data_IF_117932106024
#
_entry.id   IF_117932106024
#
_cell.length_a   1.000
_cell.length_b   1.000
_cell.length_c   1.000
_cell.angle_alpha   90.00
_cell.angle_beta   90.00
_cell.angle_gamma   90.00
#
_symmetry.space_group_name_H-M   'P 1'
#
loop_
_entity.id
_entity.type
_entity.pdbx_description
1 polymer ?
#
# COMPACT_ATOMS: atom_id res chain seq x y z
N UNK A 1 -20.59 7.61 3.14
CA UNK A 1 -20.20 6.63 1.98
C UNK A 1 -21.32 6.18 1.15
N UNK A 2 -22.47 6.17 1.28
CA UNK A 2 -24.11 6.22 0.82
C UNK A 2 -24.23 7.21 -0.54
N UNK A 3 -23.57 8.81 0.14
CA UNK A 3 -24.19 9.31 -0.86
C UNK A 3 -22.94 9.68 -1.87
N UNK A 4 -21.54 9.22 -1.74
CA UNK A 4 -20.78 9.10 -2.89
C UNK A 4 -20.73 7.99 -3.77
N UNK A 5 -21.50 6.67 -3.68
CA UNK A 5 -21.96 5.41 -4.25
C UNK A 5 -23.37 6.14 -5.00
N UNK A 6 -24.30 6.62 -4.26
CA UNK A 6 -25.18 7.44 -5.62
C UNK A 6 -25.11 8.32 -6.24
N UNK A 7 -23.96 9.08 -6.04
CA UNK A 7 -23.88 10.09 -6.67
C UNK A 7 -22.92 9.31 -7.89
N UNK A 8 -21.29 8.87 -7.66
CA UNK A 8 -20.74 8.28 -8.84
C UNK A 8 -22.34 6.91 -9.94
N UNK A 9 -23.04 6.24 -9.21
CA UNK A 9 -24.08 5.64 -9.84
C UNK A 9 -24.93 6.66 -10.36
N UNK A 10 -25.37 7.85 -9.74
CA UNK A 10 -26.06 8.76 -11.14
C UNK A 10 -25.03 9.44 -12.10
N UNK A 11 -24.03 9.60 -11.86
CA UNK A 11 -22.64 10.40 -12.82
C UNK A 11 -22.53 9.09 -14.23
N UNK A 12 -22.62 7.43 -13.96
CA UNK A 12 -21.96 6.97 -14.41
C UNK A 12 -23.46 6.92 -15.28
N UNK A 13 -25.00 6.39 -14.57
CA UNK A 13 -26.27 6.12 -15.22
C UNK A 13 -26.66 7.48 -16.43
N UNK A 14 -26.26 8.54 -15.77
CA UNK A 14 -26.73 9.83 -16.91
C UNK A 14 -25.51 9.81 -17.92
N UNK A 15 -24.30 9.38 -18.00
CA UNK A 15 -23.67 9.87 -18.80
C UNK A 15 -22.71 10.87 -18.44
N UNK A 16 -23.27 11.54 -17.50
CA UNK A 16 -22.79 13.03 -17.03
C UNK A 16 -20.96 12.96 -16.94
N UNK A 17 -20.60 11.99 -16.06
CA UNK A 17 -19.36 11.34 -16.18
C UNK A 17 -18.40 11.57 -17.14
N UNK A 18 -18.96 10.98 -18.26
CA UNK A 18 -18.49 10.59 -19.71
C UNK A 18 -18.82 12.31 -20.36
N UNK A 19 -19.38 12.98 -20.32
CA UNK A 19 -19.74 14.16 -21.27
C UNK A 19 -18.58 15.04 -20.43
N UNK A 20 -18.67 14.89 -19.09
CA UNK A 20 -17.19 16.10 -18.66
C UNK A 20 -16.14 15.48 -18.68
N UNK A 21 -15.59 14.49 -19.00
CA UNK A 21 -14.21 13.75 -19.19
C UNK A 21 -14.40 14.17 -20.81
N UNK A 22 -15.22 14.37 -21.51
CA UNK A 22 -14.52 14.21 -22.97
C UNK A 22 -14.55 15.72 -23.11
N UNK A 23 -14.97 16.76 -22.54
CA UNK A 23 -14.91 17.64 -22.47
C UNK A 23 -13.38 18.50 -21.38
N UNK A 24 -13.29 18.36 -21.06
CA UNK A 24 -11.76 18.51 -19.62
C UNK A 24 -11.18 17.80 -19.24
N UNK A 25 -11.20 16.57 -19.60
CA UNK A 25 -10.25 15.65 -18.79
C UNK A 25 -9.05 15.33 -20.00
N UNK A 26 -8.02 14.98 -19.60
CA UNK A 26 -7.04 14.30 -20.46
C UNK A 26 -7.43 13.06 -20.76
N UNK A 27 -6.76 12.17 -22.27
CA UNK A 27 -7.91 11.04 -22.55
C UNK A 27 -7.70 10.06 -21.93
N UNK A 28 -6.49 10.60 -21.07
CA UNK A 28 -5.36 9.12 -20.20
C UNK A 28 -5.77 9.05 -18.84
N UNK A 29 -5.71 7.94 -18.06
CA UNK A 29 -5.24 8.03 -16.69
C UNK A 29 -4.77 7.24 -16.37
N UNK A 30 -3.79 6.87 -14.87
CA UNK A 30 -2.83 6.18 -14.37
C UNK A 30 -4.02 5.59 -13.49
N UNK A 31 -3.83 4.12 -13.05
CA UNK A 31 -4.55 3.48 -11.87
C UNK A 31 -3.32 2.61 -11.23
N UNK A 32 -3.14 3.43 -9.96
CA UNK A 32 -2.12 3.07 -8.90
C UNK A 32 -3.09 1.88 -7.96
N UNK A 33 -2.22 0.63 -8.21
CA UNK A 33 -2.08 0.34 -6.54
C UNK A 33 -1.26 -0.37 -5.77
N UNK A 34 -0.98 -0.82 -4.57
CA UNK A 34 0.06 -1.01 -3.77
C UNK A 34 -0.26 -2.59 -3.81
N UNK A 35 -0.94 -2.95 -2.81
CA UNK A 35 -1.62 -4.24 -2.80
C UNK A 35 -2.71 -4.96 -3.18
N UNK A 36 -2.56 -6.69 -3.80
CA UNK A 36 -3.92 -7.15 -4.23
C UNK A 36 -4.32 -8.07 -3.07
N UNK A 37 -4.58 -8.23 -2.11
CA UNK A 37 -4.62 -9.07 -0.76
C UNK A 37 -6.33 -8.84 0.29
N UNK A 38 -6.27 -9.65 0.83
CA UNK A 38 -7.82 -9.72 1.56
C UNK A 38 -6.75 -9.31 2.91
N UNK A 39 -7.59 -8.45 3.91
CA UNK A 39 -7.18 -7.88 4.66
C UNK A 39 -7.50 -8.60 5.87
N UNK A 40 -8.15 -9.78 5.75
CA UNK A 40 -8.58 -10.84 7.07
C UNK A 40 -7.72 -11.64 6.87
N UNK A 41 -6.69 -11.98 6.02
CA UNK A 41 -5.57 -12.73 5.45
C UNK A 41 -3.89 -12.11 5.58
N UNK A 42 -4.41 -11.21 6.96
CA UNK A 42 -3.23 -10.48 7.17
C UNK A 42 -3.39 -10.50 8.48
N UNK A 43 -2.29 -11.01 9.41
CA UNK A 43 -2.34 -10.39 11.13
C UNK A 43 -2.20 -9.15 11.47
N UNK A 44 -1.51 -8.42 10.66
CA UNK A 44 -1.75 -6.93 11.45
C UNK A 44 -2.47 -6.02 9.95
N UNK A 45 -3.23 -4.71 11.11
CA UNK A 45 -3.76 -3.97 9.94
C UNK A 45 -2.99 -3.41 8.87
N UNK A 46 -3.83 -3.44 7.82
CA UNK A 46 -3.60 -2.31 6.74
C UNK A 46 -3.18 -1.14 6.43
N UNK A 47 -3.19 -0.32 5.88
CA UNK A 47 -2.96 0.92 5.95
C UNK A 47 -4.44 1.15 4.83
N UNK A 48 -5.39 2.08 5.34
CA UNK A 48 -6.98 1.84 4.12
C UNK A 48 -6.26 2.52 3.17
N UNK A 49 -6.76 2.16 1.96
CA UNK A 49 -6.07 3.25 0.74
C UNK A 49 -4.82 2.18 -0.03
N UNK A 50 -4.40 1.59 1.31
CA UNK A 50 -3.07 0.81 0.23
C UNK A 50 -3.31 -0.69 -0.31
N UNK A 51 -4.48 -1.29 -0.25
CA UNK A 51 -4.83 -2.15 -0.62
C UNK A 51 -6.68 -2.46 -1.38
N UNK A 52 -6.61 -3.25 -2.27
CA UNK A 52 -7.67 -3.87 -2.84
C UNK A 52 -8.18 -5.24 -2.88
N UNK A 53 -9.14 -6.16 -2.57
CA UNK A 53 -9.36 -7.07 -1.88
C UNK A 53 -9.29 -8.15 -3.87
N UNK A 54 -8.93 -9.06 -4.07
CA UNK A 54 -8.26 -9.45 -5.13
C UNK A 54 -9.59 -9.81 -5.96
N UNK A 55 -11.48 -10.40 -5.42
CA UNK A 55 -11.99 -10.04 -6.03
C UNK A 55 -12.46 -8.76 -6.34
N UNK A 56 -12.13 -7.74 -5.96
CA UNK A 56 -12.87 -6.56 -6.66
C UNK A 56 -11.23 -5.82 -7.84
N UNK A 57 -10.62 -6.33 -7.57
CA UNK A 57 -9.18 -6.55 -8.78
C UNK A 57 -9.98 -6.76 -9.72
N UNK A 58 -10.10 -8.35 -9.77
CA UNK A 58 -10.55 -8.85 -11.31
C UNK A 58 -11.97 -7.93 -11.40
N UNK A 59 -13.07 -7.35 -10.65
CA UNK A 59 -13.91 -6.69 -11.38
C UNK A 59 -13.28 -5.73 -12.14
N UNK A 60 -12.26 -4.85 -11.52
CA UNK A 60 -12.02 -3.65 -12.29
C UNK A 60 -10.86 -4.70 -13.36
N UNK A 61 -10.57 -5.26 -13.70
CA UNK A 61 -9.56 -5.65 -14.78
C UNK A 61 -10.62 -6.13 -15.79
N UNK A 62 -11.71 -6.98 -15.43
CA UNK A 62 -12.30 -7.05 -16.84
C UNK A 62 -12.96 -6.13 -17.21
N UNK A 63 -13.37 -5.02 -16.38
CA UNK A 63 -14.20 -3.91 -16.65
C UNK A 63 -13.10 -2.82 -17.59
N UNK A 64 -12.03 -2.61 -17.02
CA UNK A 64 -10.78 -2.31 -18.17
C UNK A 64 -10.78 -2.76 -19.32
N UNK A 65 -10.65 -4.04 -19.51
CA UNK A 65 -10.50 -4.92 -21.12
C UNK A 65 -11.50 -4.69 -21.85
N UNK A 66 -12.73 -4.61 -21.42
CA UNK A 66 -14.00 -4.53 -21.49
C UNK A 66 -14.60 -3.01 -22.64
N UNK A 67 -13.82 -2.14 -21.58
CA UNK A 67 -14.01 -0.82 -21.75
C UNK A 67 -13.12 0.60 -21.80
N UNK A 68 -12.15 -0.31 -22.27
CA UNK A 68 -10.96 1.26 -22.12
C UNK A 68 -9.31 0.81 -22.97
N UNK A 69 -8.86 1.66 -23.12
CA UNK A 69 -7.89 0.94 -24.32
C UNK A 69 -6.28 1.25 -23.09
N UNK A 70 -6.28 -0.32 -22.91
CA UNK A 70 -4.92 -0.33 -21.73
C UNK A 70 -3.34 0.03 -22.62
N UNK A 71 -2.81 0.82 -21.85
CA UNK A 71 -1.78 0.85 -22.78
C UNK A 71 -0.23 0.69 -21.72
N UNK A 72 0.59 0.00 -21.81
CA UNK A 72 1.85 -0.26 -21.32
C UNK A 72 2.20 1.41 -20.87
N UNK A 73 2.40 1.86 -19.69
CA UNK A 73 3.04 3.28 -19.09
C UNK A 73 3.97 4.18 -19.42
N UNK A 74 4.85 3.18 -20.09
CA UNK A 74 6.33 3.88 -20.86
C UNK A 74 5.90 4.60 -22.01
N UNK A 75 5.00 3.43 -22.83
CA UNK A 75 4.28 3.89 -24.08
C UNK A 75 3.29 4.92 -24.13
N UNK A 76 2.47 5.46 -22.99
CA UNK A 76 1.61 6.35 -23.01
C UNK A 76 2.49 7.29 -22.25
N UNK A 77 3.85 7.16 -21.68
CA UNK A 77 4.43 8.25 -20.86
C UNK A 77 5.31 8.69 -22.45
N UNK A 78 6.08 8.27 -23.08
CA UNK A 78 6.24 8.49 -24.14
C UNK A 78 5.28 9.34 -25.42
N UNK A 79 4.32 8.96 -25.55
CA UNK A 79 2.81 9.54 -26.67
C UNK A 79 2.93 10.93 -25.81
N UNK A 80 2.73 11.07 -24.41
CA UNK A 80 2.65 12.36 -23.95
C UNK A 80 3.54 13.47 -24.26
N UNK A 81 4.60 12.82 -24.16
CA UNK A 81 6.14 13.47 -24.31
C UNK A 81 6.15 14.38 -25.82
N UNK A 82 5.79 13.42 -26.12
CA UNK A 82 5.84 13.61 -27.87
C UNK A 82 4.63 14.56 -28.20
N UNK A 83 3.59 14.79 -27.50
CA UNK A 83 2.28 15.38 -28.06
C UNK A 83 1.74 14.82 -29.04
N UNK A 84 1.89 13.04 -28.97
CA UNK A 84 0.87 12.43 -29.69
C UNK A 84 -0.58 12.26 -29.12
N UNK A 85 -1.38 11.75 -30.56
CA UNK A 85 -3.25 11.93 -29.88
C UNK A 85 -2.97 10.51 -29.36
N UNK A 86 -3.03 10.56 -28.56
CA UNK A 86 -3.95 9.36 -27.13
C UNK A 86 -5.75 8.98 -27.61
N UNK A 87 -5.49 7.93 -27.66
CA UNK A 87 -7.59 7.43 -27.59
C UNK A 87 -7.81 7.93 -26.95
N UNK A 88 -9.18 8.63 -26.54
CA UNK A 88 -10.20 8.31 -25.40
C UNK A 88 -9.83 7.25 -24.37
N UNK A 89 -10.39 7.30 -23.20
CA UNK A 89 -10.43 6.17 -22.15
C UNK A 89 -8.93 5.55 -22.21
N UNK A 90 -7.86 5.94 -22.32
CA UNK A 90 -6.55 5.10 -22.87
C UNK A 90 -6.28 5.24 -20.78
N UNK A 91 -5.70 3.93 -20.58
CA UNK A 91 -5.45 3.65 -18.67
C UNK A 91 -4.18 2.89 -18.48
N UNK A 92 -3.09 3.84 -18.35
CA UNK A 92 -2.18 2.26 -17.63
C UNK A 92 -2.23 2.00 -16.42
N UNK A 93 -1.71 1.11 -16.03
CA UNK A 93 -2.16 -0.19 -14.94
C UNK A 93 -0.78 0.12 -14.17
N UNK A 94 -0.57 0.45 -12.73
CA UNK A 94 0.44 0.39 -12.02
C UNK A 94 0.69 -0.22 -10.54
N UNK A 95 1.61 -0.85 -10.33
CA UNK A 95 1.97 -1.05 -8.50
C UNK A 95 2.90 -0.49 -8.34
N UNK A 96 3.11 -0.14 -6.67
CA UNK A 96 4.32 -0.08 -6.29
C UNK A 96 4.27 -0.67 -5.34
N UNK A 97 5.93 -0.35 -4.78
CA UNK A 97 6.51 -1.14 -3.35
C UNK A 97 7.15 -3.16 -4.24
N UNK A 98 6.51 -3.47 -4.71
CA UNK A 98 6.30 -4.77 -5.37
C UNK A 98 6.11 -5.96 -4.34
N UNK A 99 5.17 -5.56 -3.97
CA UNK A 99 4.38 -6.52 -2.88
C UNK A 99 4.54 -8.41 -2.91
N UNK A 100 4.50 -9.61 -2.54
CA UNK A 100 4.32 -10.70 -3.20
C UNK A 100 3.37 -10.60 -3.96
N UNK A 101 2.02 -10.38 -3.14
CA UNK A 101 0.65 -10.27 -3.55
C UNK A 101 0.38 -10.01 -5.63
N UNK A 102 1.20 -8.50 -5.63
CA UNK A 102 1.24 -8.56 -6.90
C UNK A 102 1.91 -9.86 -8.19
N UNK A 103 2.32 -10.82 -7.55
CA UNK A 103 2.36 -11.56 -8.09
C UNK A 103 1.35 -13.13 -7.87
N UNK A 104 1.00 -12.98 -6.52
CA UNK A 104 -0.02 -14.20 -6.39
C UNK A 104 -1.31 -13.41 -6.83
N UNK A 105 -1.51 -12.64 -6.41
CA UNK A 105 -3.27 -12.21 -6.95
C UNK A 105 -3.52 -11.71 -7.95
N UNK A 106 -2.48 -10.46 -8.65
CA UNK A 106 -3.19 -9.29 -9.19
C UNK A 106 -2.34 -10.02 -10.31
N UNK A 107 -0.95 -10.84 -10.48
CA UNK A 107 -0.60 -10.93 -12.17
C UNK A 107 -1.29 -12.01 -12.87
N UNK A 108 -2.22 -13.18 -12.00
CA UNK A 108 -2.74 -13.95 -12.98
C UNK A 108 -3.95 -13.26 -13.64
N UNK A 109 -4.43 -12.45 -13.35
CA UNK A 109 -5.30 -11.65 -13.53
C UNK A 109 -5.28 -10.77 -14.62
N UNK A 110 -3.77 -10.41 -14.45
CA UNK A 110 -3.27 -9.58 -15.63
C UNK A 110 -3.25 -10.13 -16.75
N UNK A 111 -2.69 -11.78 -16.71
CA UNK A 111 -2.26 -12.44 -17.90
C UNK A 111 -3.81 -12.95 -18.52
N UNK A 112 -4.75 -13.43 -17.58
CA UNK A 112 -5.56 -14.04 -18.08
C UNK A 112 -6.22 -12.53 -19.15
N UNK A 113 -6.37 -11.16 -18.62
CA UNK A 113 -7.06 -10.05 -19.44
C UNK A 113 -6.15 -9.69 -20.02
N UNK A 114 -4.76 -10.13 -20.76
CA UNK A 114 -3.61 -9.88 -21.60
C UNK A 114 -3.67 -8.29 -21.46
N UNK A 115 -3.38 -7.60 -19.69
CA UNK A 115 -3.64 -6.36 -19.54
C UNK A 115 -2.08 -5.66 -19.63
N UNK A 116 -1.43 -5.06 -19.91
CA UNK A 116 -0.41 -4.05 -19.82
C UNK A 116 0.03 -3.72 -18.67
N UNK A 117 0.85 -3.91 -17.66
CA UNK A 117 1.30 -3.34 -16.29
C UNK A 117 2.45 -3.08 -15.96
N UNK A 118 2.64 -1.84 -14.85
CA UNK A 118 3.93 -1.69 -14.74
C UNK A 118 4.47 -1.77 -13.03
N UNK A 119 5.43 -2.54 -12.76
CA UNK A 119 5.55 -2.40 -11.27
C UNK A 119 6.89 -1.81 -10.43
N UNK A 120 6.41 -0.60 -9.90
CA UNK A 120 7.39 -0.32 -9.15
C UNK A 120 8.31 -0.71 -8.18
N UNK A 121 9.26 -1.27 -7.82
CA UNK A 121 10.14 -1.93 -6.93
C UNK A 121 10.69 -0.75 -5.83
N UNK A 122 10.59 -1.31 -4.90
CA UNK A 122 11.31 -0.71 -3.64
C UNK A 122 12.39 -2.06 -3.62
N UNK A 123 13.42 -1.81 -4.40
CA UNK A 123 14.88 -2.60 -4.41
C UNK A 123 15.30 -3.52 -3.39
N UNK A 124 15.42 -2.48 -1.66
CA UNK A 124 15.93 -3.34 -0.73
C UNK A 124 15.00 -4.04 -0.20
N UNK A 125 13.89 -4.38 -0.61
CA UNK A 125 13.13 -5.28 -0.05
C UNK A 125 12.28 -6.65 -1.02
N UNK A 126 12.84 -6.90 -2.19
CA UNK A 126 12.66 -7.32 -3.27
C UNK A 126 13.46 -8.88 -2.65
N UNK A 127 12.81 -10.04 -2.68
CA UNK A 127 12.66 -11.62 -1.94
C UNK A 127 12.76 -11.71 -0.55
N UNK A 128 12.47 -10.60 -0.10
CA UNK A 128 12.71 -10.51 1.81
C UNK A 128 11.78 -10.62 2.48
N UNK A 129 11.54 -10.73 3.75
CA UNK A 129 10.35 -10.97 4.81
C UNK A 129 10.33 -9.37 6.16
N UNK A 130 11.60 -8.66 5.16
CA UNK A 130 11.05 -7.43 6.26
C UNK A 130 9.76 -6.39 5.74
N UNK A 131 9.02 -6.17 6.50
CA UNK A 131 8.18 -4.89 6.05
C UNK A 131 8.48 -3.93 6.06
N UNK A 132 7.69 -2.66 5.43
CA UNK A 132 7.90 -1.58 5.83
C UNK A 132 7.65 -0.93 7.17
N UNK A 133 8.02 0.18 7.46
CA UNK A 133 7.83 0.92 8.65
C UNK A 133 6.67 0.94 9.58
N UNK A 134 5.73 1.12 8.38
CA UNK A 134 4.11 1.65 9.16
C UNK A 134 3.55 -0.03 9.39
N UNK A 135 4.21 -1.09 8.45
CA UNK A 135 3.68 -2.73 8.74
C UNK A 135 4.29 -2.89 9.92
N UNK A 136 5.77 -2.80 10.03
CA UNK A 136 6.45 -3.44 11.10
C UNK A 136 5.75 -2.37 12.57
N UNK A 137 5.28 -1.46 12.32
CA UNK A 137 4.56 -0.72 13.61
C UNK A 137 3.72 -0.96 14.53
N UNK A 138 2.33 -1.70 12.93
CA UNK A 138 1.22 -2.08 13.07
C UNK A 138 1.38 -3.11 13.70
N UNK A 139 2.42 -4.16 13.31
CA UNK A 139 1.81 -5.46 13.63
C UNK A 139 2.99 -5.52 15.16
N UNK A 140 4.00 -4.33 15.49
CA UNK A 140 5.09 -4.42 16.88
C UNK A 140 3.59 -3.91 17.90
N UNK A 141 2.78 -2.71 17.36
CA UNK A 141 1.64 -2.48 18.35
C UNK A 141 0.75 -3.93 18.74
N UNK A 142 0.26 -4.44 17.54
CA UNK A 142 -0.92 -5.34 17.83
C UNK A 142 -0.26 -6.72 18.84
N UNK A 143 1.05 -7.39 18.56
CA UNK A 143 1.71 -7.92 19.22
C UNK A 143 1.71 -7.24 20.48
N UNK A 144 2.00 -6.18 21.08
CA UNK A 144 1.85 -5.64 22.38
C UNK A 144 0.50 -5.44 22.81
N UNK A 145 -0.53 -5.14 22.23
CA UNK A 145 -2.21 -5.44 22.69
C UNK A 145 -2.36 -6.63 22.82
N UNK A 146 -1.75 -7.88 22.11
CA UNK A 146 -2.74 -8.62 22.25
C UNK A 146 -1.66 -9.96 23.70
N UNK A 147 -0.57 -9.34 24.01
CA UNK A 147 0.18 -10.27 25.24
C UNK A 147 -0.17 -9.85 26.38
N UNK A 148 -0.90 -8.14 26.56
CA UNK A 148 -1.03 -7.38 27.38
C UNK A 148 0.33 -6.84 27.66
N UNK A 149 1.07 -6.44 26.93
CA UNK A 149 3.26 -5.86 26.84
C UNK A 149 2.89 -4.43 27.28
N UNK A 150 3.76 -4.50 28.88
CA UNK A 150 3.77 -2.68 28.96
C UNK A 150 4.95 -2.25 28.14
N UNK A 151 4.84 -0.94 27.66
CA UNK A 151 5.77 -0.01 26.93
C UNK A 151 5.42 1.61 27.84
N UNK A 152 5.19 1.17 29.28
CA UNK A 152 5.61 2.51 30.23
C UNK A 152 7.24 2.57 29.99
N UNK A 153 7.97 2.02 29.88
CA UNK A 153 9.51 2.06 29.88
C UNK A 153 10.14 2.65 28.77
N UNK A 154 9.24 2.85 27.67
CA UNK A 154 9.47 3.44 26.43
C UNK A 154 10.08 4.75 26.52
N UNK A 155 9.74 5.89 27.34
CA UNK A 155 9.98 6.74 28.09
C UNK A 155 11.04 6.76 28.95
N UNK A 156 11.30 6.10 29.76
CA UNK A 156 12.25 6.21 30.37
C UNK A 156 14.21 5.81 29.95
N UNK A 157 14.17 4.98 28.81
CA UNK A 157 15.54 5.26 28.02
C UNK A 157 16.06 6.42 27.48
N UNK A 158 15.03 7.26 27.09
CA UNK A 158 15.12 8.65 26.20
C UNK A 158 16.31 9.41 27.59
N UNK A 159 17.16 9.75 26.98
CA UNK A 159 17.59 11.19 27.99
C UNK A 159 17.08 12.16 27.90
N UNK A 160 16.61 13.31 29.32
CA UNK A 160 15.54 13.98 29.65
C UNK A 160 16.59 15.58 28.93
N UNK A 161 15.69 16.72 28.54
CA UNK A 161 14.38 17.08 28.37
C UNK A 161 14.68 18.21 27.34
N UNK A 162 14.15 18.11 26.69
CA UNK A 162 12.58 18.83 25.83
C UNK A 162 12.49 18.76 24.55
N UNK A 163 11.19 18.20 24.62
CA UNK A 163 10.10 18.75 22.71
C UNK A 163 10.56 17.40 21.54
N UNK A 164 10.93 16.23 22.38
CA UNK A 164 11.41 15.24 21.08
C UNK A 164 9.76 14.97 20.39
N UNK A 165 9.73 14.18 18.95
CA UNK A 165 8.52 14.15 18.25
C UNK A 165 8.22 12.58 19.21
N UNK A 166 9.13 12.26 19.25
CA UNK A 166 9.57 10.66 19.42
C UNK A 166 9.01 10.32 20.93
N UNK A 167 9.60 10.61 21.69
CA UNK A 167 8.87 10.92 23.41
C UNK A 167 7.42 10.78 22.80
N UNK A 168 6.75 11.48 22.15
CA UNK A 168 5.31 11.65 22.19
C UNK A 168 4.60 10.81 21.46
N UNK A 169 5.04 10.19 20.41
CA UNK A 169 4.76 9.06 19.81
C UNK A 169 5.07 7.85 20.75
N UNK A 170 5.93 7.76 21.70
CA UNK A 170 6.06 6.77 22.44
C UNK A 170 4.65 6.82 23.53
N UNK A 171 4.11 7.55 24.19
CA UNK A 171 3.42 8.07 24.89
C UNK A 171 2.23 7.43 24.39
N UNK A 172 2.38 7.68 22.66
CA UNK A 172 0.80 7.71 22.54
C UNK A 172 1.04 5.54 22.10
N UNK A 173 1.98 5.29 21.26
CA UNK A 173 2.25 4.00 21.15
C UNK A 173 1.63 3.33 22.74
N UNK A 174 2.21 3.53 23.82
CA UNK A 174 1.52 3.13 25.04
C UNK A 174 0.50 3.38 25.69
N UNK A 175 -0.35 4.38 24.97
CA UNK A 175 -1.79 4.43 25.43
C UNK A 175 -2.75 3.83 24.08
N UNK A 176 -1.74 3.64 22.87
CA UNK A 176 -2.62 2.48 21.78
C UNK A 176 -2.69 1.23 22.21
N UNK A 177 -1.52 0.55 22.67
CA UNK A 177 -1.50 -0.84 22.89
C UNK A 177 -2.88 -1.27 24.32
N UNK A 178 -3.19 -0.60 25.10
CA UNK A 178 -3.77 -0.44 25.78
C UNK A 178 -5.44 -0.44 25.31
N UNK A 179 -5.52 -0.22 24.12
CA UNK A 179 -6.95 -0.11 23.25
C UNK A 179 -8.17 -1.58 24.18
N UNK A 180 -9.44 -0.76 24.01
CA UNK A 180 -10.45 -1.70 24.71
C UNK A 180 -10.43 -3.19 23.54
N UNK A 181 -10.61 -2.70 22.49
CA UNK A 181 -10.50 -3.32 21.53
C UNK A 181 -9.87 -3.51 20.31
N UNK A 182 -9.97 -4.66 19.16
CA UNK A 182 -9.29 -4.39 17.79
C UNK A 182 -9.42 -3.23 17.21
N UNK A 183 -10.77 -3.32 17.36
CA UNK A 183 -11.16 -1.86 16.34
C UNK A 183 -10.82 -0.62 16.62
N UNK A 184 -10.55 -0.17 18.03
CA UNK A 184 -9.94 1.24 18.50
C UNK A 184 -8.70 0.78 18.42
N UNK A 185 -7.82 -0.43 18.63
CA UNK A 185 -6.56 -0.30 18.51
C UNK A 185 -6.15 0.12 16.90
N UNK A 186 -6.54 -0.55 16.10
CA UNK A 186 -6.70 -0.20 14.65
C UNK A 186 -6.87 1.27 14.23
N UNK A 187 -7.53 1.85 14.94
CA UNK A 187 -8.05 3.25 14.65
C UNK A 187 -6.92 3.90 15.45
N UNK A 188 -6.13 3.40 16.35
CA UNK A 188 -4.85 4.45 17.26
C UNK A 188 -3.75 4.07 16.32
N UNK A 189 -3.39 2.86 15.75
CA UNK A 189 -2.48 2.52 15.29
C UNK A 189 -2.30 3.44 13.52
N UNK A 190 -3.30 3.58 13.29
CA UNK A 190 -3.49 4.52 12.02
C UNK A 190 -3.47 6.00 12.29
N UNK A 191 -3.77 6.37 13.03
CA UNK A 191 -3.32 7.74 14.22
C UNK A 191 -2.10 8.04 14.27
N UNK A 192 -1.26 6.99 14.72
CA UNK A 192 0.32 7.13 15.56
C UNK A 192 0.81 6.94 14.02
N UNK A 193 0.58 6.26 13.49
CA UNK A 193 1.31 6.32 11.60
C UNK A 193 1.36 7.59 10.85
N UNK A 194 0.05 8.06 11.03
CA UNK A 194 -0.24 9.56 10.06
C UNK A 194 0.65 10.61 11.07
N UNK A 195 0.86 10.28 12.32
CA UNK A 195 1.99 11.76 12.71
C UNK A 195 3.22 11.07 12.53
N UNK A 196 3.65 10.01 12.71
CA UNK A 196 5.61 9.67 12.59
C UNK A 196 5.44 9.63 10.71
N UNK A 197 4.39 10.02 10.23
CA UNK A 197 5.12 10.50 9.05
C UNK A 197 5.31 11.68 8.55
N UNK A 198 5.08 12.72 9.63
CA UNK A 198 5.55 13.83 9.66
C UNK A 198 7.12 14.15 10.29
N UNK A 199 6.98 12.96 11.32
CA UNK A 199 9.04 12.78 12.29
C UNK A 199 9.85 12.64 11.07
N UNK A 200 11.28 13.24 11.16
CA UNK A 200 12.17 13.17 10.89
C UNK A 200 12.73 11.75 10.11
N UNK A 201 13.08 11.18 9.24
CA UNK A 201 12.99 9.81 9.15
C UNK A 201 14.20 8.91 10.17
N UNK A 202 15.02 9.47 10.68
CA UNK A 202 16.13 8.77 11.57
C UNK A 202 15.30 8.84 12.84
N UNK A 203 14.94 9.34 13.24
CA UNK A 203 13.90 9.73 14.41
C UNK A 203 12.87 8.69 14.70
N UNK A 204 11.96 8.56 13.87
CA UNK A 204 10.78 7.49 13.15
C UNK A 204 11.68 6.43 13.14
N UNK A 205 12.41 5.82 12.38
CA UNK A 205 13.00 4.39 12.54
C UNK A 205 13.63 4.08 13.74
N UNK A 206 14.91 5.17 14.68
CA UNK A 206 14.18 4.83 16.27
C UNK A 206 13.71 4.18 17.00
N UNK A 207 12.66 4.64 16.63
CA UNK A 207 10.97 4.69 17.36
C UNK A 207 10.73 3.45 17.02
N UNK A 208 10.75 3.27 15.66
CA UNK A 208 9.68 2.43 15.20
C UNK A 208 10.58 0.88 15.48
N UNK A 209 12.11 1.03 15.55
CA UNK A 209 12.53 -0.44 15.45
C UNK A 209 12.98 -0.58 17.33
N UNK A 210 12.37 0.23 18.10
CA UNK A 210 12.90 0.60 19.57
C UNK A 210 11.12 -0.52 20.14
N UNK A 211 10.19 -0.39 19.40
CA UNK A 211 9.13 -0.73 19.37
C UNK A 211 8.52 -2.34 19.13
N UNK A 212 9.50 -2.49 17.73
CA UNK A 212 9.59 -3.87 17.16
C UNK A 212 10.37 -4.69 17.86
N UNK A 213 11.53 -4.27 18.69
CA UNK A 213 12.42 -5.24 19.01
C UNK A 213 11.82 -5.61 20.34
N UNK A 214 11.00 -4.69 21.09
CA UNK A 214 10.02 -5.03 22.23
C UNK A 214 9.04 -6.40 22.31
N UNK A 215 8.06 -5.93 20.90
CA UNK A 215 7.41 -7.11 20.19
C UNK A 215 7.64 -8.18 19.98
N UNK A 216 9.14 -8.21 19.31
CA UNK A 216 9.96 -8.98 18.53
C UNK A 216 10.05 -10.78 19.64
N UNK A 217 10.05 -10.65 21.03
CA UNK A 217 9.92 -11.36 21.87
C UNK A 217 8.03 -12.28 21.65
N UNK A 218 7.63 -11.85 21.37
CA UNK A 218 6.34 -12.39 21.13
C UNK A 218 5.88 -13.06 19.97
N UNK A 219 7.20 -12.85 18.94
CA UNK A 219 7.27 -13.60 17.58
C UNK A 219 7.17 -15.32 17.69
N UNK A 220 6.65 -15.87 17.45
CA UNK A 220 6.85 -17.85 17.87
C UNK A 220 6.81 -18.06 15.97
N UNK A 221 7.32 -17.56 15.28
CA UNK A 221 6.96 -17.60 13.96
C UNK A 221 8.34 -17.14 13.21
N UNK A 222 8.69 -17.30 12.45
CA UNK A 222 9.72 -16.62 11.48
C UNK A 222 8.60 -15.65 10.35
N UNK A 223 9.46 -14.14 9.83
CA UNK A 223 8.23 -13.72 9.03
C UNK A 223 8.65 -14.20 7.83
N UNK A 224 7.05 -14.58 7.44
CA UNK A 224 7.37 -14.87 6.18
C UNK A 224 7.45 -13.88 4.76
N UNK A 225 8.06 -14.09 3.60
CA UNK A 225 8.65 -13.27 2.56
C UNK A 225 6.92 -12.34 2.47
N UNK A 226 7.51 -11.09 2.40
CA UNK A 226 6.22 -10.17 1.91
C UNK A 226 7.03 -9.55 0.56
N UNK A 227 7.58 -9.52 -0.10
CA UNK A 227 8.05 -9.21 -1.37
C UNK A 227 8.16 -9.68 -2.35
N UNK A 228 8.00 -9.69 -3.90
CA UNK A 228 8.11 -10.54 -5.10
C UNK A 228 9.59 -10.88 -4.83
N UNK A 229 10.30 -12.07 -5.45
CA UNK A 229 11.59 -12.07 -6.17
C UNK A 229 12.22 -11.66 -7.03
N UNK A 230 13.07 -11.53 -7.39
CA UNK A 230 14.05 -11.68 -8.72
C UNK A 230 13.80 -12.92 -9.38
N UNK A 231 13.09 -14.18 -9.06
CA UNK A 231 12.76 -14.72 -10.03
C UNK A 231 11.42 -15.01 -10.21
N UNK A 232 10.14 -14.48 -9.99
CA UNK A 232 9.35 -13.98 -10.08
C UNK A 232 8.67 -12.39 -10.51
N UNK A 233 9.85 -11.47 -10.94
CA UNK A 233 9.78 -10.70 -11.31
C UNK A 233 10.53 -11.04 -12.74
N UNK A 234 11.41 -11.55 -13.13
CA UNK A 234 12.02 -12.63 -14.40
C UNK A 234 11.01 -12.88 -14.97
N UNK A 235 9.80 -13.73 -14.21
CA UNK A 235 8.78 -14.28 -14.73
C UNK A 235 7.62 -13.82 -15.12
N UNK A 236 7.36 -12.76 -14.58
CA UNK A 236 6.08 -11.78 -15.05
C UNK A 236 7.10 -10.56 -16.41
N UNK A 237 7.79 -10.23 -16.12
CA UNK A 237 8.63 -10.01 -17.29
C UNK A 237 8.73 -10.63 -18.88
N UNK A 238 8.18 -12.12 -18.79
CA UNK A 238 7.88 -12.78 -19.96
C UNK A 238 6.55 -12.23 -20.41
N UNK A 239 5.55 -11.86 -19.75
CA UNK A 239 4.48 -11.37 -20.19
C UNK A 239 4.53 -9.46 -20.24
N UNK A 240 3.30 -8.99 -20.44
CA UNK A 240 2.84 -7.76 -20.47
C UNK A 240 3.69 -6.89 -19.54
N UNK A 241 4.32 -7.47 -18.39
CA UNK A 241 4.57 -6.65 -17.15
C UNK A 241 5.66 -5.85 -17.44
N UNK A 242 5.73 -4.41 -16.81
CA UNK A 242 7.27 -4.06 -17.10
C UNK A 242 7.44 -3.49 -15.62
N UNK A 243 8.99 -3.55 -15.31
CA UNK A 243 9.17 -3.27 -14.23
C UNK A 243 10.11 -1.93 -14.25
N UNK A 244 9.72 -1.14 -13.20
CA UNK A 244 10.44 0.17 -12.54
C UNK A 244 11.01 0.61 -11.05
N UNK A 245 11.70 1.11 -10.91
CA UNK A 245 12.49 1.71 -9.72
C UNK A 245 11.03 2.49 -8.80
N UNK A 246 10.75 2.35 -7.75
CA UNK A 246 10.30 2.80 -6.70
C UNK A 246 10.82 3.54 -5.74
N UNK A 247 11.88 2.88 -4.93
CA UNK A 247 12.66 3.95 -4.36
C UNK A 247 13.27 2.54 -3.92
N UNK A 248 15.14 3.00 -3.24
CA UNK A 248 15.86 1.86 -2.42
C UNK A 248 14.89 1.16 -1.17
N UNK A 249 15.29 2.32 -0.35
CA UNK A 249 14.58 2.11 1.23
C UNK A 249 13.38 3.14 1.06
N UNK A 250 12.27 2.55 1.88
CA UNK A 250 10.75 2.93 2.18
C UNK A 250 10.48 3.48 3.81
#
# INVERSE_FOLDING_TARGET
MLIRKAAAHGLTLSGAGALFERMHGQPWQILMYHRIIDPESVAHPLEPGMYVRPKTFQLHMEHLAKHYNVWPLDELAQAVGEGKAIPPRTVAITFDDGWRDNYENAFPVLVKHELPATVFLATAFVGGSRLFWTDRLARAMLLLWENGGDVLQLSQKLDPPEERPALVAAQEIAHAVHAPNRRELDRRIEDTIGKLKRTPPEERLTLVDSVVARAEHYLNTEPERAFITWDESREMARSSIRFGCHTVDH
#
